data_IF_601537943430
#
_entry.id   IF_601537943430
#
_cell.length_a   1.000
_cell.length_b   1.000
_cell.length_c   1.000
_cell.angle_alpha   90.00
_cell.angle_beta   90.00
_cell.angle_gamma   90.00
#
_symmetry.space_group_name_H-M   'P 1'
#
loop_
_entity.id
_entity.type
_entity.pdbx_description
1 polymer ?
#
# COMPACT_ATOMS: atom_id res chain seq x y z
N UNK A 1 -80.22 -13.04 39.06
CA UNK A 1 -78.75 -12.94 38.90
C UNK A 1 -78.40 -12.44 37.57
N UNK A 2 -77.02 -12.08 37.54
CA UNK A 2 -76.85 -10.64 36.46
C UNK A 2 -76.01 -10.92 35.62
N UNK A 3 -76.61 -10.85 34.07
CA UNK A 3 -75.41 -11.14 32.72
C UNK A 3 -74.64 -10.22 32.60
N UNK A 4 -73.01 -10.68 32.67
CA UNK A 4 -72.65 -9.33 32.33
C UNK A 4 -71.73 -9.80 31.04
N UNK A 5 -72.12 -8.98 30.04
CA UNK A 5 -71.19 -9.13 28.70
C UNK A 5 -69.78 -8.65 28.65
N UNK A 6 -68.94 -9.69 28.17
CA UNK A 6 -67.33 -8.78 27.90
C UNK A 6 -67.33 -8.29 26.81
N UNK A 7 -66.61 -7.74 26.54
CA UNK A 7 -66.14 -7.13 25.06
C UNK A 7 -64.95 -7.20 25.11
N UNK A 8 -64.80 -8.09 24.02
CA UNK A 8 -63.44 -7.98 23.40
C UNK A 8 -63.14 -7.10 22.19
N UNK A 9 -61.59 -6.45 22.25
CA UNK A 9 -61.13 -5.03 21.46
C UNK A 9 -60.62 -5.60 20.36
N UNK A 10 -61.44 -5.46 19.30
CA UNK A 10 -60.68 -6.01 17.93
C UNK A 10 -59.24 -5.67 17.96
N UNK A 11 -58.43 -6.50 17.36
CA UNK A 11 -56.86 -6.30 17.02
C UNK A 11 -56.76 -4.96 15.79
N UNK A 12 -55.99 -4.44 15.89
CA UNK A 12 -55.42 -3.45 15.31
C UNK A 12 -54.68 -4.43 14.59
N UNK A 13 -55.38 -4.05 12.83
CA UNK A 13 -54.47 -4.85 11.42
C UNK A 13 -53.12 -3.75 11.27
N UNK A 14 -52.04 -3.64 11.24
CA UNK A 14 -51.09 -2.95 10.89
C UNK A 14 -51.48 -2.65 9.35
N UNK A 15 -51.38 -1.11 8.64
CA UNK A 15 -52.07 -0.95 7.73
C UNK A 15 -50.47 -1.36 6.42
N UNK A 16 -51.25 -2.00 5.47
CA UNK A 16 -50.11 -2.16 4.28
C UNK A 16 -48.72 -1.36 3.72
N UNK A 17 -49.57 0.14 4.15
CA UNK A 17 -48.56 1.25 3.64
C UNK A 17 -47.96 1.71 4.63
N UNK A 18 -47.28 0.70 5.62
CA UNK A 18 -45.98 0.66 7.13
C UNK A 18 -45.46 -0.22 6.38
N UNK A 19 -45.29 -1.06 5.54
CA UNK A 19 -44.72 -2.31 4.90
C UNK A 19 -44.10 -1.76 3.79
N UNK A 20 -44.54 -0.90 2.88
CA UNK A 20 -43.76 -0.38 1.87
C UNK A 20 -42.57 0.81 2.23
N UNK A 21 -42.81 1.60 3.02
CA UNK A 21 -41.99 2.66 3.78
C UNK A 21 -40.59 2.21 4.28
N UNK A 22 -41.06 0.91 5.20
CA UNK A 22 -40.20 0.30 6.05
C UNK A 22 -38.90 -0.50 4.77
N UNK A 23 -39.59 -1.44 4.27
CA UNK A 23 -38.53 -1.56 2.72
C UNK A 23 -37.76 -0.51 1.93
N UNK A 24 -37.96 0.58 1.63
CA UNK A 24 -37.24 1.72 0.90
C UNK A 24 -36.34 2.01 1.82
N UNK A 25 -36.26 2.30 3.28
CA UNK A 25 -35.55 2.22 4.23
C UNK A 25 -34.16 1.21 4.40
N UNK A 26 -34.68 0.08 4.32
CA UNK A 26 -33.48 -0.86 4.37
C UNK A 26 -32.96 -0.96 3.04
N UNK A 27 -33.61 -0.22 2.01
CA UNK A 27 -32.21 -0.76 0.53
C UNK A 27 -31.48 0.68 0.88
N UNK A 28 -31.91 1.66 0.83
CA UNK A 28 -31.51 3.28 1.74
C UNK A 28 -29.87 2.78 2.62
N UNK A 29 -30.57 2.15 3.61
CA UNK A 29 -29.16 2.07 4.32
C UNK A 29 -28.23 0.65 4.04
N UNK A 30 -28.34 -0.03 3.28
CA UNK A 30 -27.63 -0.69 2.21
C UNK A 30 -26.54 -0.25 1.27
N UNK A 31 -26.53 1.00 0.69
CA UNK A 31 -26.05 1.41 -0.50
C UNK A 31 -24.87 2.72 0.53
N UNK A 32 -24.45 2.55 1.77
CA UNK A 32 -23.29 2.58 2.44
C UNK A 32 -22.26 1.85 1.81
N UNK A 33 -21.46 2.49 0.39
CA UNK A 33 -20.84 2.11 -0.14
C UNK A 33 -19.47 2.22 1.18
N UNK A 34 -18.87 0.66 1.21
CA UNK A 34 -17.34 0.31 1.70
C UNK A 34 -16.47 0.99 1.06
N UNK A 35 -15.93 1.76 1.20
CA UNK A 35 -15.04 2.48 0.13
C UNK A 35 -13.63 1.26 0.66
N UNK A 36 -13.35 0.56 0.22
CA UNK A 36 -12.07 -0.42 0.06
C UNK A 36 -11.35 0.29 0.52
N UNK A 37 -10.07 -0.30 1.41
CA UNK A 37 -8.80 0.96 2.22
C UNK A 37 -8.00 1.19 0.99
N UNK A 38 -7.49 2.02 0.04
CA UNK A 38 -6.83 1.89 -1.03
C UNK A 38 -5.43 1.46 -0.10
N UNK A 39 -5.09 0.30 -0.67
CA UNK A 39 -3.41 -0.52 -0.47
C UNK A 39 -2.50 0.27 -0.86
N UNK A 40 -1.78 0.98 0.11
CA UNK A 40 -0.54 1.49 -0.60
C UNK A 40 0.50 0.60 -1.28
N UNK A 41 0.96 0.63 -2.42
CA UNK A 41 1.24 0.15 -3.17
C UNK A 41 2.62 -0.36 -2.35
N UNK A 42 2.91 -1.78 -2.31
CA UNK A 42 4.29 -1.63 -1.29
C UNK A 42 5.53 -1.83 -2.29
N UNK A 43 6.42 -1.29 -1.49
CA UNK A 43 7.95 -0.95 -1.22
C UNK A 43 8.76 -2.39 -2.02
N UNK A 44 8.88 -2.56 -3.66
CA UNK A 44 9.77 -3.53 -4.45
C UNK A 44 11.01 -3.95 -3.61
N UNK A 45 11.62 -2.49 -4.00
CA UNK A 45 13.00 -2.44 -4.11
C UNK A 45 13.83 -1.68 -3.05
N UNK A 46 14.56 -1.14 -2.39
CA UNK A 46 14.97 0.00 -1.83
C UNK A 46 16.85 -0.77 -1.60
N UNK A 47 17.54 0.21 -2.22
CA UNK A 47 18.99 0.26 -1.68
C UNK A 47 19.55 1.52 -1.23
N UNK A 48 20.63 1.62 -0.20
CA UNK A 48 21.13 2.64 0.03
C UNK A 48 22.59 2.08 0.42
N UNK A 49 23.48 2.89 0.35
CA UNK A 49 25.20 2.87 0.87
C UNK A 49 25.79 3.13 1.84
N UNK A 50 24.59 4.06 2.83
CA UNK A 50 25.19 4.12 4.01
C UNK A 50 25.73 3.00 4.97
N UNK A 51 25.63 2.15 4.64
CA UNK A 51 25.68 0.78 5.39
C UNK A 51 26.79 0.14 4.88
N UNK A 52 27.83 0.73 4.06
CA UNK A 52 29.15 0.43 3.14
C UNK A 52 28.51 -0.91 2.64
N UNK A 53 27.40 -1.16 2.00
CA UNK A 53 26.79 -2.35 1.43
C UNK A 53 26.36 -1.98 0.03
N UNK A 54 26.41 -2.31 -0.96
CA UNK A 54 25.56 -2.61 -2.77
C UNK A 54 24.54 -3.48 -2.52
N UNK A 55 23.91 -4.13 -1.64
CA UNK A 55 22.71 -5.16 -1.62
C UNK A 55 21.78 -4.18 -0.64
N UNK A 56 20.81 -4.64 -2.10
CA UNK A 56 19.24 -3.95 -1.08
C UNK A 56 19.19 -4.15 -0.02
N UNK A 57 18.60 -2.99 0.91
CA UNK A 57 18.02 -3.49 2.45
C UNK A 57 16.27 -3.35 2.17
N UNK A 58 15.67 -3.60 1.04
CA UNK A 58 14.68 -3.75 0.78
C UNK A 58 14.89 -5.01 -0.85
N UNK A 59 13.96 -5.94 -0.22
CA UNK A 59 13.67 -6.55 -2.00
C UNK A 59 12.81 -7.33 -1.95
N UNK A 60 12.00 -7.78 -3.23
CA UNK A 60 10.60 -8.59 -2.79
C UNK A 60 11.78 -10.01 -3.85
N UNK A 61 12.28 -9.41 -4.62
CA UNK A 61 13.23 -10.75 -5.54
C UNK A 61 14.59 -10.94 -4.80
N UNK A 62 15.92 -11.23 -6.00
CA UNK A 62 16.96 -11.25 -5.46
C UNK A 62 17.87 -9.43 -4.70
N UNK A 63 18.54 -9.46 -3.21
CA UNK A 63 18.84 -8.37 -2.95
C UNK A 63 20.17 -8.08 -3.29
N UNK A 64 20.75 -8.99 -3.97
CA UNK A 64 22.43 -9.03 -4.18
C UNK A 64 22.30 -7.50 -5.52
N UNK A 65 23.74 -6.99 -5.23
CA UNK A 65 24.16 -6.22 -6.66
C UNK A 65 25.15 -7.24 -6.83
N UNK A 66 25.15 -7.32 -8.64
CA UNK A 66 26.68 -7.20 -9.47
C UNK A 66 27.69 -6.64 -9.07
N UNK A 67 27.87 -5.83 -7.87
CA UNK A 67 29.17 -5.57 -7.90
C UNK A 67 29.92 -6.18 -6.75
N UNK A 68 31.06 -6.24 -7.05
CA UNK A 68 31.72 -7.24 -6.45
C UNK A 68 33.10 -6.88 -5.21
N UNK A 69 33.25 -5.60 -5.75
CA UNK A 69 34.45 -5.09 -4.65
C UNK A 69 33.33 -4.10 -3.06
N UNK A 70 34.62 -3.92 -2.63
CA UNK A 70 34.29 -4.24 -0.99
C UNK A 70 34.24 -2.02 -1.05
N UNK A 71 32.99 -1.66 -0.94
CA UNK A 71 32.46 0.25 -0.67
C UNK A 71 33.13 0.83 0.60
N UNK A 72 33.31 -0.32 1.70
CA UNK A 72 34.40 0.86 2.67
C UNK A 72 35.49 1.40 2.12
N UNK A 73 36.46 1.38 1.33
CA UNK A 73 37.14 2.53 0.89
C UNK A 73 37.23 3.57 0.31
N UNK A 74 35.79 3.24 -0.58
CA UNK A 74 35.59 4.20 -1.70
C UNK A 74 34.46 4.89 -1.32
N UNK A 75 33.52 4.78 -0.24
CA UNK A 75 32.56 5.95 0.39
C UNK A 75 33.00 7.21 -0.18
N UNK A 76 32.29 7.87 -0.69
CA UNK A 76 32.26 9.21 -0.93
C UNK A 76 30.76 10.44 -0.35
N UNK A 77 30.96 11.68 -0.21
CA UNK A 77 29.72 12.22 0.78
C UNK A 77 28.72 12.68 -0.77
N UNK A 78 27.80 11.52 -0.77
CA UNK A 78 26.44 11.85 -1.78
C UNK A 78 25.22 12.83 -1.35
N UNK A 79 24.22 12.83 -1.50
CA UNK A 79 23.15 13.89 -0.97
C UNK A 79 22.45 13.86 0.53
N UNK A 80 22.77 14.89 0.86
CA UNK A 80 22.31 15.35 2.61
C UNK A 80 23.41 14.77 3.25
N UNK A 81 24.64 14.47 3.24
CA UNK A 81 25.95 13.67 3.91
C UNK A 81 25.65 12.29 4.07
N UNK A 82 24.91 11.67 3.21
CA UNK A 82 25.19 10.08 2.91
C UNK A 82 26.10 9.69 2.10
N UNK A 83 26.14 8.60 1.99
CA UNK A 83 27.15 8.12 1.29
C UNK A 83 26.30 7.73 -0.45
N UNK A 84 27.35 7.92 -1.12
CA UNK A 84 27.13 7.62 -2.84
C UNK A 84 27.67 6.56 -3.16
N UNK A 85 27.14 6.11 -3.87
CA UNK A 85 28.27 4.96 -4.78
C UNK A 85 28.60 5.93 -5.93
N UNK A 86 30.20 5.27 -5.99
CA UNK A 86 31.38 5.68 -7.26
C UNK A 86 31.01 4.69 -7.60
N UNK A 87 31.19 4.52 -9.24
CA UNK A 87 31.66 3.66 -10.26
C UNK A 87 32.77 4.04 -10.71
N UNK A 88 33.85 3.26 -11.06
CA UNK A 88 34.86 3.75 -11.72
C UNK A 88 34.88 3.39 -13.15
N UNK A 89 35.42 3.19 -14.18
CA UNK A 89 35.26 3.11 -15.65
C UNK A 89 35.35 1.27 -15.33
N UNK A 90 34.26 1.15 -16.34
CA UNK A 90 33.87 -0.72 -16.67
C UNK A 90 33.18 -1.08 -15.72
N UNK A 91 32.77 -0.27 -14.22
CA UNK A 91 32.54 -0.69 -13.39
C UNK A 91 30.32 -0.46 -13.75
N UNK A 92 29.99 -1.92 -13.39
CA UNK A 92 28.68 -1.59 -13.00
C UNK A 92 27.89 -2.23 -11.85
N UNK A 93 26.96 -1.83 -11.17
CA UNK A 93 26.25 -2.15 -10.23
C UNK A 93 24.44 -2.16 -10.58
N UNK A 94 24.35 -3.36 -10.78
CA UNK A 94 22.99 -3.91 -11.46
C UNK A 94 22.39 -4.65 -10.63
N UNK A 95 21.32 -4.45 -10.37
CA UNK A 95 20.80 -6.07 -9.33
C UNK A 95 19.03 -6.12 -10.83
N UNK A 96 18.46 -7.47 -10.13
CA UNK A 96 18.04 -8.41 -10.97
C UNK A 96 16.69 -7.53 -10.51
N UNK A 97 16.12 -7.88 -12.28
CA UNK A 97 14.56 -6.69 -12.10
C UNK A 97 13.57 -7.56 -11.82
N UNK A 98 13.88 -8.62 -12.25
CA UNK A 98 12.45 -9.98 -11.65
C UNK A 98 12.20 -9.69 -10.21
N UNK A 99 11.00 -9.92 -9.73
CA UNK A 99 10.38 -9.59 -8.36
C UNK A 99 10.89 -8.22 -7.96
N UNK A 100 11.89 -7.43 -8.30
CA UNK A 100 12.27 -6.06 -7.76
C UNK A 100 11.33 -4.82 -8.46
N UNK A 101 11.10 -5.02 -9.93
CA UNK A 101 10.58 -4.11 -10.27
C UNK A 101 9.55 -4.11 -10.86
N UNK A 102 8.07 -3.59 -10.67
CA UNK A 102 6.94 -3.49 -11.69
C UNK A 102 6.65 -2.46 -12.46
N UNK A 103 7.37 -2.32 -13.65
CA UNK A 103 7.74 -1.13 -14.79
C UNK A 103 5.95 -1.03 -15.46
N UNK A 104 5.09 -2.00 -14.93
CA UNK A 104 3.51 -1.96 -15.25
C UNK A 104 2.54 -0.96 -14.44
N UNK A 105 3.20 -1.27 -13.02
CA UNK A 105 2.77 -0.45 -11.85
C UNK A 105 3.27 -0.16 -10.84
N UNK A 106 4.22 0.96 -10.56
CA UNK A 106 5.08 1.14 -9.77
C UNK A 106 5.93 3.01 -10.22
N UNK A 107 6.93 3.44 -8.95
CA UNK A 107 7.32 4.85 -9.32
C UNK A 107 9.28 4.89 -9.09
N UNK A 108 9.53 4.97 -9.72
CA UNK A 108 11.65 5.21 -9.27
C UNK A 108 11.69 6.20 -9.10
N UNK A 109 12.47 6.60 -7.75
CA UNK A 109 12.90 7.32 -7.30
C UNK A 109 14.57 7.19 -7.02
N UNK A 110 15.03 8.38 -7.35
CA UNK A 110 16.85 7.94 -6.93
C UNK A 110 17.28 9.37 -6.39
N UNK A 111 18.39 9.40 -6.10
CA UNK A 111 19.33 10.71 -6.02
C UNK A 111 20.54 10.52 -6.14
N UNK A 112 21.09 11.50 -7.23
CA UNK A 112 22.61 11.43 -8.08
C UNK A 112 23.35 12.82 -7.44
N UNK A 113 24.96 12.97 -7.17
CA UNK A 113 25.25 14.01 -7.31
C UNK A 113 26.34 14.18 -8.54
N UNK A 114 26.45 15.20 -9.16
CA UNK A 114 27.14 15.04 -10.57
C UNK A 114 28.72 15.43 -9.71
N UNK A 115 29.55 14.26 -10.29
CA UNK A 115 30.91 14.54 -9.33
C UNK A 115 31.91 15.57 -10.33
N UNK A 116 31.40 15.64 -11.34
CA UNK A 116 32.51 16.90 -12.61
C UNK A 116 31.30 17.18 -13.47
N UNK A 117 30.70 17.85 -14.01
CA UNK A 117 29.90 18.99 -14.90
C UNK A 117 30.34 20.02 -15.63
#
# INVERSE_FOLDING_TARGET
MSCRYRLEKPGARPSLSRLWLARWLVLAALAVSSRAPAQEPELLFRVTFDDLTANAQVARGNPKSSLTRDLGLTAKEGFNKKTALVLGDGEECAYEVKGNLNLSAGTISFWAKPHNW
#
